data_IF_161289116887
#
_entry.id   IF_161289116887
#
_cell.length_a   1.000
_cell.length_b   1.000
_cell.length_c   1.000
_cell.angle_alpha   90.00
_cell.angle_beta   90.00
_cell.angle_gamma   90.00
#
_symmetry.space_group_name_H-M   'P 1'
#
loop_
_entity.id
_entity.type
_entity.pdbx_description
1 polymer ?
#
# COMPACT_ATOMS: atom_id res chain seq x y z
N UNK A 1 7.13 -10.50 2.39
CA UNK A 1 5.05 -10.36 1.46
C UNK A 1 5.22 -8.96 0.79
N UNK A 2 4.96 -8.34 1.70
CA UNK A 2 4.30 -6.54 1.22
C UNK A 2 4.87 -6.04 -0.16
N UNK A 3 6.30 -5.64 0.43
CA UNK A 3 7.18 -5.40 -0.91
C UNK A 3 6.91 -6.32 -2.00
N UNK A 4 7.14 -7.61 -1.85
CA UNK A 4 6.37 -8.53 -3.42
C UNK A 4 5.26 -8.02 -3.64
N UNK A 5 4.48 -7.68 -3.17
CA UNK A 5 3.25 -7.84 -3.21
C UNK A 5 2.83 -6.01 -3.84
N UNK A 6 3.16 -4.87 -3.04
CA UNK A 6 3.05 -3.64 -3.45
C UNK A 6 3.98 -3.23 -4.20
N UNK A 7 5.37 -3.36 -3.92
CA UNK A 7 6.41 -2.43 -4.82
C UNK A 7 6.67 -3.20 -6.19
N UNK A 8 6.60 -4.87 -5.92
CA UNK A 8 7.90 -5.83 -7.44
C UNK A 8 6.35 -6.02 -7.76
N UNK A 9 4.79 -6.12 -7.56
CA UNK A 9 3.46 -6.75 -7.99
C UNK A 9 3.56 -7.99 -8.18
N UNK A 10 4.07 -8.78 -7.17
CA UNK A 10 3.77 -10.34 -8.01
C UNK A 10 3.77 -10.87 -6.16
N UNK A 11 3.08 -12.28 -5.88
CA UNK A 11 2.58 -12.49 -4.99
C UNK A 11 3.21 -14.70 -5.10
N UNK A 12 3.74 -14.99 -4.39
CA UNK A 12 3.74 -16.09 -4.05
C UNK A 12 2.05 -16.99 -2.85
N UNK A 13 1.27 -17.42 -4.35
CA UNK A 13 -0.49 -18.02 -4.00
C UNK A 13 -0.63 -19.27 -2.78
N UNK A 14 1.08 -19.68 -2.90
CA UNK A 14 1.23 -21.23 -2.04
C UNK A 14 2.37 -21.05 -0.93
N UNK A 15 2.40 -20.44 -0.44
CA UNK A 15 3.88 -19.81 0.73
C UNK A 15 3.48 -20.44 1.85
N UNK A 16 3.12 -21.88 1.91
CA UNK A 16 3.06 -22.56 2.89
C UNK A 16 4.14 -23.17 3.69
N UNK A 17 4.20 -23.68 5.11
CA UNK A 17 5.35 -24.38 5.81
C UNK A 17 6.24 -25.18 5.34
N UNK A 18 5.51 -25.94 4.37
CA UNK A 18 6.60 -27.26 3.45
C UNK A 18 7.10 -26.28 2.45
N UNK A 19 6.84 -25.01 2.02
CA UNK A 19 7.35 -24.02 0.86
C UNK A 19 8.58 -23.31 1.31
N UNK A 20 9.04 -22.99 2.47
CA UNK A 20 10.11 -22.11 3.23
C UNK A 20 10.72 -22.70 4.17
N UNK A 21 11.96 -22.44 3.47
CA UNK A 21 13.71 -22.60 4.98
C UNK A 21 13.35 -21.74 5.80
N UNK A 22 13.77 -21.55 7.11
CA UNK A 22 13.90 -20.45 8.26
C UNK A 22 15.05 -21.59 8.75
N UNK A 23 15.96 -20.63 9.20
CA UNK A 23 17.44 -21.01 10.16
C UNK A 23 17.47 -19.74 11.48
N UNK A 24 18.07 -20.37 12.07
CA UNK A 24 18.22 -18.95 12.83
C UNK A 24 19.31 -18.10 12.65
N UNK A 25 19.14 -16.40 12.83
CA UNK A 25 20.05 -15.99 11.96
C UNK A 25 19.79 -15.74 10.70
N UNK A 26 19.30 -16.03 9.92
CA UNK A 26 18.80 -16.37 8.36
C UNK A 26 17.53 -16.00 7.97
N UNK A 27 17.59 -15.32 6.49
CA UNK A 27 15.79 -14.63 6.57
C UNK A 27 15.66 -16.39 5.61
N UNK A 28 14.56 -16.22 6.06
CA UNK A 28 13.75 -17.33 5.57
C UNK A 28 13.88 -17.38 4.05
N UNK A 29 13.72 -18.65 3.39
CA UNK A 29 13.98 -19.10 1.84
C UNK A 29 12.71 -19.52 0.95
N UNK A 30 11.92 -19.26 -0.17
CA UNK A 30 11.11 -20.27 -0.43
C UNK A 30 11.88 -20.84 -1.73
N UNK A 31 11.39 -22.70 -1.37
CA UNK A 31 12.01 -23.34 -1.91
C UNK A 31 10.65 -23.66 -3.27
N UNK A 32 9.53 -23.54 -3.24
CA UNK A 32 8.90 -23.51 -4.29
C UNK A 32 8.63 -22.68 -4.74
N UNK A 33 8.27 -22.14 -6.68
CA UNK A 33 7.75 -21.10 -6.96
C UNK A 33 6.54 -21.45 -7.84
N UNK A 34 6.10 -23.17 -8.18
CA UNK A 34 5.45 -23.01 -8.62
C UNK A 34 4.07 -22.34 -8.90
N UNK A 35 3.55 -21.50 -7.85
CA UNK A 35 2.26 -20.94 -7.85
C UNK A 35 2.99 -19.55 -7.53
N UNK A 36 3.09 -18.82 -8.46
CA UNK A 36 3.55 -17.44 -8.88
C UNK A 36 2.34 -16.33 -9.17
N UNK A 37 1.31 -15.20 -8.54
CA UNK A 37 1.18 -14.83 -9.19
C UNK A 37 1.27 -13.29 -9.90
N UNK A 38 0.87 -12.47 -10.27
CA UNK A 38 1.08 -10.75 -10.68
C UNK A 38 -0.30 -10.23 -9.98
N UNK A 39 0.08 -8.91 -9.35
CA UNK A 39 -0.89 -7.91 -9.38
C UNK A 39 -0.93 -6.48 -10.26
N UNK A 40 -1.96 -6.13 -11.13
CA UNK A 40 -2.30 -4.82 -11.39
C UNK A 40 -1.99 -4.07 -10.39
N UNK A 41 -1.56 -2.83 -10.96
CA UNK A 41 -0.98 -1.58 -10.19
C UNK A 41 -2.57 -1.28 -9.65
N UNK A 42 -3.75 -0.99 -9.94
CA UNK A 42 -4.95 -0.61 -9.17
C UNK A 42 -5.73 -1.74 -8.29
N UNK A 43 -5.64 -2.84 -8.53
CA UNK A 43 -5.79 -3.73 -7.16
C UNK A 43 -4.92 -3.66 -6.02
N UNK A 44 -3.58 -3.65 -6.47
CA UNK A 44 -2.21 -3.40 -5.58
C UNK A 44 -2.84 -2.03 -4.63
N UNK A 45 -3.75 -0.90 -5.09
CA UNK A 45 -3.50 0.07 -4.94
C UNK A 45 -4.88 -0.02 -3.51
N UNK A 46 -5.99 -0.83 -4.33
CA UNK A 46 -7.03 -0.76 -3.50
C UNK A 46 -6.86 -1.42 -2.71
N UNK A 47 -6.08 -2.37 -2.73
CA UNK A 47 -5.42 -3.57 -1.30
C UNK A 47 -4.55 -3.00 -0.32
N UNK A 48 -4.16 -2.07 -0.65
CA UNK A 48 -3.13 -1.10 -0.06
C UNK A 48 -3.84 0.08 0.83
N UNK A 49 -4.79 0.31 0.37
CA UNK A 49 -5.86 1.42 0.83
C UNK A 49 -6.89 0.27 1.84
N UNK A 50 -7.23 -0.39 1.76
CA UNK A 50 -7.59 -1.72 2.42
C UNK A 50 -7.12 -1.54 3.89
N UNK A 51 -5.61 -1.97 3.40
CA UNK A 51 -4.73 -2.52 4.57
C UNK A 51 -4.76 -1.28 5.22
N UNK A 52 -4.11 -0.03 4.87
CA UNK A 52 -4.33 1.25 5.66
C UNK A 52 -5.70 1.86 6.73
N UNK A 53 -6.53 1.42 6.34
CA UNK A 53 -8.26 1.43 6.60
C UNK A 53 -7.94 0.58 7.47
N UNK A 54 -7.52 -0.84 7.76
CA UNK A 54 -7.34 -1.31 8.49
C UNK A 54 -6.67 -0.93 9.91
N UNK A 55 -5.22 -0.47 9.68
CA UNK A 55 -4.56 0.12 10.31
C UNK A 55 -4.85 1.54 11.02
N UNK A 56 -5.80 2.23 10.56
CA UNK A 56 -6.42 3.30 11.15
C UNK A 56 -7.73 3.12 11.68
N UNK A 57 -8.32 1.95 11.75
CA UNK A 57 -9.67 1.35 12.60
C UNK A 57 -10.78 1.79 11.43
N UNK A 58 -10.74 2.22 10.41
CA UNK A 58 -11.60 2.79 9.70
C UNK A 58 -12.23 2.29 8.59
N UNK A 59 -13.58 0.76 9.35
CA UNK A 59 -14.36 0.68 8.74
C UNK A 59 -14.95 0.98 7.18
N UNK A 60 -15.19 2.44 7.34
CA UNK A 60 -15.73 3.34 6.28
C UNK A 60 -14.79 3.45 5.13
N UNK A 61 -13.69 3.84 5.28
CA UNK A 61 -12.87 3.21 4.34
C UNK A 61 -12.54 1.93 3.65
N UNK A 62 -12.26 1.48 4.63
CA UNK A 62 -12.07 -0.18 4.16
C UNK A 62 -13.53 -0.63 3.55
N UNK A 63 -14.49 -0.14 3.81
CA UNK A 63 -15.83 -1.23 2.56
C UNK A 63 -15.84 -0.48 1.87
N UNK A 64 -15.00 1.20 1.50
CA UNK A 64 -15.33 1.92 0.18
C UNK A 64 -13.78 1.76 -0.64
N UNK A 65 -12.80 1.12 -0.64
CA UNK A 65 -11.84 0.84 -0.84
C UNK A 65 -12.02 -1.13 -1.37
N UNK A 66 -12.59 -1.97 -0.85
CA UNK A 66 -13.37 -2.78 -1.24
C UNK A 66 -14.54 -2.90 -1.88
N UNK A 67 -15.49 -2.06 -2.25
CA UNK A 67 -16.13 -1.96 -3.11
C UNK A 67 -15.96 -1.18 -4.33
N UNK A 68 -14.66 -0.92 -4.14
CA UNK A 68 -13.66 -0.38 -5.90
C UNK A 68 -12.93 -1.83 -6.15
N UNK A 69 -12.77 -2.53 -5.50
CA UNK A 69 -12.06 -3.88 -5.96
C UNK A 69 -12.94 -4.68 -6.30
N UNK A 70 -14.08 -4.88 -6.11
CA UNK A 70 -15.31 -5.51 -6.73
C UNK A 70 -16.54 -4.97 -7.57
N UNK A 71 -17.28 -5.57 -7.61
CA UNK A 71 -18.61 -4.71 -8.52
C UNK A 71 -19.81 -4.33 -7.66
N UNK A 72 -20.38 -3.33 -7.44
CA UNK A 72 -21.60 -3.21 -6.70
C UNK A 72 -22.52 -3.62 -7.75
N UNK A 73 -23.61 -4.63 -7.28
CA UNK A 73 -24.96 -4.95 -8.11
C UNK A 73 -25.84 -3.76 -8.00
N UNK A 74 -27.00 -3.67 -8.77
CA UNK A 74 -28.50 -2.84 -8.74
C UNK A 74 -28.73 -2.70 -7.56
N UNK A 75 -28.94 -3.82 -6.50
CA UNK A 75 -29.37 -4.19 -5.72
C UNK A 75 -28.65 -3.58 -3.82
N UNK A 76 -27.39 -3.08 -4.43
CA UNK A 76 -26.30 -3.36 -3.54
C UNK A 76 -26.79 -2.76 -2.71
N UNK A 77 -26.41 -2.70 -0.93
CA UNK A 77 -26.69 -2.28 0.03
C UNK A 77 -25.19 -1.23 0.96
N UNK A 78 -24.64 -0.74 0.20
CA UNK A 78 -23.34 -0.02 0.47
C UNK A 78 -23.15 0.52 1.81
N UNK A 79 -24.55 2.01 2.04
CA UNK A 79 -24.40 1.36 3.96
C UNK A 79 -24.26 0.64 4.75
N UNK A 80 -25.52 -0.73 4.37
CA UNK A 80 -25.14 -1.55 5.59
C UNK A 80 -24.11 -2.40 5.04
N UNK A 81 -23.29 -2.62 4.08
CA UNK A 81 -22.18 -3.09 4.50
C UNK A 81 -20.93 -1.89 4.75
N UNK A 82 -20.84 -0.85 4.99
CA UNK A 82 -19.91 -0.03 5.47
C UNK A 82 -20.47 0.26 7.00
N UNK A 83 -21.65 -0.05 7.56
CA UNK A 83 -22.11 -0.21 9.20
C UNK A 83 -21.26 -1.52 9.53
N UNK A 84 -21.56 -3.19 8.52
CA UNK A 84 -20.82 -4.25 8.72
C UNK A 84 -19.42 -4.33 9.05
N UNK A 85 -18.96 -3.48 8.59
CA UNK A 85 -17.07 -3.25 8.26
C UNK A 85 -16.86 -2.50 9.37
N UNK A 86 -18.02 -1.32 9.90
CA UNK A 86 -17.79 -0.46 11.15
C UNK A 86 -17.84 -1.47 12.47
N UNK A 87 -17.94 -2.61 12.42
CA UNK A 87 -18.32 -3.04 13.58
C UNK A 87 -16.64 -4.40 13.54
N UNK A 88 -16.69 -4.82 12.34
CA UNK A 88 -15.54 -6.33 12.11
C UNK A 88 -14.06 -5.21 12.26
N UNK A 89 -13.89 -4.30 11.77
CA UNK A 89 -12.66 -3.45 11.63
C UNK A 89 -12.14 -3.66 13.24
N UNK A 90 -12.78 -2.78 14.08
CA UNK A 90 -11.96 -3.07 15.40
C UNK A 90 -11.72 -4.77 15.80
N UNK A 91 -12.22 -5.73 15.83
CA UNK A 91 -11.82 -6.83 15.84
C UNK A 91 -10.51 -7.20 15.70
N UNK A 92 -10.16 -7.11 14.53
CA UNK A 92 -9.15 -7.32 13.21
C UNK A 92 -7.68 -6.35 13.84
N UNK A 93 -8.07 -5.20 13.75
CA UNK A 93 -6.73 -4.13 13.86
C UNK A 93 -5.93 -4.33 14.57
N UNK A 94 -6.24 -4.71 15.62
CA UNK A 94 -5.33 -4.58 16.96
C UNK A 94 -5.14 -6.53 17.59
N UNK A 95 -5.58 -6.93 16.95
CA UNK A 95 -5.75 -8.48 17.21
C UNK A 95 -4.25 -9.65 16.65
N UNK A 96 -3.36 -10.03 17.55
CA UNK A 96 -2.22 -10.92 17.22
C UNK A 96 -2.73 -11.88 16.44
N UNK A 97 -1.38 -12.76 15.79
CA UNK A 97 -2.00 -13.66 14.64
C UNK A 97 -2.52 -14.79 15.87
N UNK A 98 -2.24 -14.78 16.94
CA UNK A 98 -2.85 -16.36 17.54
C UNK A 98 -4.43 -16.77 17.81
N UNK A 99 -4.85 -15.13 17.50
CA UNK A 99 -6.38 -14.97 18.33
C UNK A 99 -7.10 -14.37 16.55
N UNK A 100 -6.30 -14.15 15.82
CA UNK A 100 -6.64 -13.76 14.47
C UNK A 100 -6.46 -14.78 13.45
N UNK A 101 -7.50 -15.51 13.21
CA UNK A 101 -7.71 -16.39 12.04
C UNK A 101 -7.93 -15.35 10.54
N UNK A 102 -6.92 -15.48 9.58
CA UNK A 102 -7.02 -14.71 8.37
C UNK A 102 -8.29 -15.16 7.59
N UNK A 103 -8.35 -16.28 7.49
CA UNK A 103 -9.06 -17.42 6.24
C UNK A 103 -10.75 -17.25 7.06
N UNK A 104 -10.80 -17.16 8.24
CA UNK A 104 -12.29 -16.51 8.64
C UNK A 104 -12.37 -15.17 8.67
N UNK A 105 -11.72 -14.10 8.67
CA UNK A 105 -12.11 -12.90 8.89
C UNK A 105 -12.40 -12.82 7.28
N UNK A 106 -11.30 -13.04 6.11
CA UNK A 106 -11.62 -12.88 5.06
C UNK A 106 -13.24 -13.14 4.32
N UNK A 107 -13.15 -14.56 5.38
CA UNK A 107 -14.56 -15.27 4.98
C UNK A 107 -15.26 -14.32 5.48
N UNK A 108 -15.50 -13.86 6.61
CA UNK A 108 -16.58 -12.80 7.04
C UNK A 108 -16.95 -11.87 6.09
N UNK A 109 -15.64 -11.44 5.96
CA UNK A 109 -15.94 -10.07 4.90
C UNK A 109 -16.62 -10.09 3.57
N UNK A 110 -16.30 -11.43 2.91
CA UNK A 110 -16.62 -11.99 1.58
C UNK A 110 -18.44 -12.18 1.69
N UNK A 111 -18.56 -12.82 2.81
CA UNK A 111 -19.91 -13.28 2.89
C UNK A 111 -20.84 -11.91 3.76
N UNK A 112 -20.37 -10.58 4.02
CA UNK A 112 -21.25 -9.52 4.31
C UNK A 112 -21.32 -9.09 2.84
N UNK A 113 -20.06 -8.78 2.13
CA UNK A 113 -19.89 -8.39 0.58
C UNK A 113 -21.47 -9.19 -0.60
N UNK A 114 -21.33 -10.06 -0.03
CA UNK A 114 -21.95 -11.17 -1.09
C UNK A 114 -23.72 -10.61 -0.48
N UNK A 115 -23.79 -10.90 0.82
CA UNK A 115 -25.49 -10.35 1.34
C UNK A 115 -25.65 -9.10 0.88
N UNK A 116 -24.78 -8.30 1.02
CA UNK A 116 -25.17 -6.77 0.61
C UNK A 116 -25.05 -6.37 -0.96
N UNK A 117 -24.37 -7.12 -1.68
CA UNK A 117 -24.98 -7.04 -2.94
C UNK A 117 -23.66 -6.70 -4.08
N UNK A 118 -22.52 -6.99 -3.01
CA UNK A 118 -21.35 -6.65 -3.58
C UNK A 118 -20.66 -7.92 -3.60
N UNK A 119 -19.96 -8.02 -5.56
CA UNK A 119 -19.27 -9.10 -6.14
C UNK A 119 -17.77 -8.87 -6.14
N UNK A 120 -17.44 -9.54 -5.58
CA UNK A 120 -16.02 -9.51 -5.67
C UNK A 120 -15.11 -10.27 -6.87
N UNK A 121 -13.87 -10.00 -7.63
CA UNK A 121 -13.02 -10.53 -8.57
C UNK A 121 -12.42 -11.69 -7.81
N UNK A 122 -12.41 -12.79 -8.66
CA UNK A 122 -11.99 -13.82 -8.53
C UNK A 122 -10.48 -13.65 -8.28
N UNK A 123 -10.00 -12.78 -8.47
CA UNK A 123 -8.58 -12.88 -8.05
C UNK A 123 -8.19 -12.39 -6.77
N UNK A 124 -9.11 -11.31 -6.08
CA UNK A 124 -9.55 -11.43 -4.55
C UNK A 124 -9.37 -12.73 -3.71
N UNK A 125 -10.14 -13.28 -4.13
CA UNK A 125 -10.13 -15.13 -3.47
C UNK A 125 -8.46 -15.20 -3.80
N UNK A 126 -8.17 -15.60 -4.47
CA UNK A 126 -6.40 -16.09 -4.73
C UNK A 126 -5.55 -15.34 -3.63
N UNK A 127 -5.59 -13.89 -3.79
CA UNK A 127 -5.15 -13.28 -3.04
C UNK A 127 -5.04 -13.17 -1.42
N UNK A 128 -6.41 -13.48 -1.22
CA UNK A 128 -6.84 -13.97 0.45
C UNK A 128 -6.63 -15.32 0.36
N UNK A 129 -6.42 -16.00 0.00
CA UNK A 129 -5.71 -17.39 -0.10
C UNK A 129 -4.52 -17.41 0.41
N UNK A 130 -3.13 -16.76 -0.53
CA UNK A 130 -2.30 -16.37 -0.62
C UNK A 130 -1.88 -15.74 0.83
N UNK A 131 -2.62 -14.95 1.34
CA UNK A 131 -2.60 -13.90 2.52
C UNK A 131 -2.60 -14.95 4.02
N UNK A 132 -3.78 -15.79 3.81
CA UNK A 132 -3.82 -17.24 4.28
C UNK A 132 -2.78 -18.14 4.87
N UNK A 133 -2.47 -18.31 3.64
CA UNK A 133 -1.12 -19.76 3.80
C UNK A 133 0.05 -18.79 4.17
N UNK A 134 0.18 -17.29 3.79
CA UNK A 134 1.82 -16.86 4.85
C UNK A 134 1.27 -16.85 5.95
N UNK A 135 0.25 -16.06 6.23
CA UNK A 135 -0.65 -16.17 7.44
C UNK A 135 -0.05 -17.59 8.49
N UNK A 136 -0.87 -18.54 8.36
CA UNK A 136 -0.61 -19.58 8.66
C UNK A 136 1.26 -20.42 9.04
N UNK A 137 1.84 -20.15 7.80
CA UNK A 137 3.53 -19.89 8.48
C UNK A 137 3.94 -19.38 9.13
N UNK A 138 3.94 -17.86 9.28
CA UNK A 138 4.41 -17.03 10.16
C UNK A 138 4.02 -17.43 11.50
N UNK A 139 2.51 -17.76 11.68
CA UNK A 139 1.79 -17.97 13.20
C UNK A 139 2.51 -19.52 13.67
N UNK A 140 3.16 -20.25 13.15
CA UNK A 140 3.67 -21.21 13.85
C UNK A 140 5.25 -20.73 13.92
N UNK A 141 5.61 -19.51 13.86
CA UNK A 141 6.85 -18.76 13.83
C UNK A 141 6.94 -17.91 14.71
N UNK A 142 6.07 -16.90 14.85
CA UNK A 142 5.68 -15.77 16.04
C UNK A 142 4.47 -15.50 16.02
N UNK A 143 3.79 -16.29 16.95
CA UNK A 143 2.32 -16.30 16.84
C UNK A 143 1.85 -14.80 17.87
N UNK A 144 2.82 -14.21 18.23
CA UNK A 144 2.62 -12.73 19.19
C UNK A 144 2.84 -11.87 18.09
N UNK A 145 3.01 -12.06 16.55
CA UNK A 145 3.41 -11.10 15.69
C UNK A 145 1.82 -10.17 15.36
N UNK A 146 1.90 -9.15 15.16
CA UNK A 146 0.84 -8.24 14.48
C UNK A 146 1.24 -8.07 13.20
N UNK A 147 -0.01 -8.34 12.26
CA UNK A 147 0.05 -7.93 10.60
C UNK A 147 0.25 -6.62 10.48
N UNK A 148 -0.97 -5.88 11.04
CA UNK A 148 -0.87 -4.58 10.76
C UNK A 148 0.32 -3.81 11.33
N UNK A 149 0.88 -4.56 12.23
CA UNK A 149 1.85 -3.54 12.79
C UNK A 149 2.75 -3.83 12.17
N UNK A 150 3.67 -5.09 11.16
CA UNK A 150 4.35 -5.50 10.52
C UNK A 150 4.11 -4.45 8.85
N UNK A 151 2.69 -4.42 8.95
CA UNK A 151 2.17 -3.40 7.80
C UNK A 151 2.69 -2.17 7.67
N UNK A 152 1.97 -1.54 9.04
CA UNK A 152 2.82 -0.05 9.72
C UNK A 152 4.13 0.35 9.21
N UNK A 153 4.90 -0.63 9.80
CA UNK A 153 6.44 -0.37 9.61
C UNK A 153 7.17 -0.73 7.67
N UNK A 154 5.89 -1.62 7.56
CA UNK A 154 7.00 -1.52 6.26
C UNK A 154 6.09 -0.49 5.06
N UNK A 155 5.02 0.09 5.43
CA UNK A 155 4.27 1.06 4.82
C UNK A 155 5.05 2.04 4.24
N UNK A 156 5.94 2.91 5.30
CA UNK A 156 6.81 4.12 4.65
C UNK A 156 7.79 3.82 3.50
N UNK A 157 8.18 2.50 3.36
CA UNK A 157 9.28 1.88 2.35
C UNK A 157 8.32 1.63 0.92
N UNK A 158 7.10 1.34 1.09
CA UNK A 158 6.23 0.62 0.02
C UNK A 158 5.63 2.01 -0.62
N UNK A 159 5.18 3.18 0.36
CA UNK A 159 5.23 4.24 -0.04
C UNK A 159 6.05 4.88 -0.90
N UNK A 160 7.49 5.54 -0.88
CA UNK A 160 9.03 5.41 -1.26
C UNK A 160 8.75 4.91 -2.13
N UNK A 161 8.57 3.81 -2.03
CA UNK A 161 9.26 3.02 -3.53
C UNK A 161 7.94 3.52 -4.83
N UNK A 162 6.81 3.25 -4.20
CA UNK A 162 5.42 3.66 -5.67
C UNK A 162 6.34 5.40 -5.64
N UNK A 163 5.91 6.19 -4.55
CA UNK A 163 6.70 7.05 -5.15
C UNK A 163 7.76 7.18 -6.40
N UNK A 164 8.25 7.18 -6.24
CA UNK A 164 9.93 6.88 -6.80
C UNK A 164 9.62 6.22 -8.27
N UNK A 165 8.56 5.58 -8.42
CA UNK A 165 7.76 4.70 -9.60
C UNK A 165 7.49 5.63 -10.84
N UNK A 166 6.73 6.77 -9.56
CA UNK A 166 5.72 7.85 -10.93
C UNK A 166 6.52 9.04 -10.76
N UNK A 167 7.68 9.31 -10.02
CA UNK A 167 8.65 10.04 -10.84
C UNK A 167 9.67 9.73 -11.83
N UNK A 168 9.59 9.48 -12.97
CA UNK A 168 9.99 9.51 -14.21
C UNK A 168 11.43 9.98 -13.66
N UNK A 169 12.61 9.30 -13.81
CA UNK A 169 14.20 9.86 -14.13
C UNK A 169 14.28 10.64 -14.91
N UNK A 170 13.38 11.03 -16.36
CA UNK A 170 13.25 12.48 -16.94
C UNK A 170 12.69 13.37 -16.29
N UNK A 171 11.64 13.20 -15.18
CA UNK A 171 10.92 14.03 -14.88
C UNK A 171 12.18 14.75 -13.75
N UNK A 172 12.86 13.97 -13.21
CA UNK A 172 13.59 14.09 -11.87
C UNK A 172 14.56 15.30 -12.66
N UNK A 173 15.33 14.23 -13.92
CA UNK A 173 16.31 15.57 -14.30
C UNK A 173 15.94 16.68 -15.11
N UNK A 174 14.92 16.58 -16.07
CA UNK A 174 14.45 17.38 -16.12
C UNK A 174 14.30 18.62 -14.78
N UNK A 175 13.55 18.57 -13.84
CA UNK A 175 13.27 19.48 -12.88
C UNK A 175 14.49 20.05 -12.04
N UNK A 176 15.52 19.13 -11.94
CA UNK A 176 16.28 19.32 -11.66
C UNK A 176 17.47 20.28 -12.39
N UNK A 177 17.46 19.99 -13.84
CA UNK A 177 17.81 20.68 -14.97
C UNK A 177 17.54 22.19 -14.71
N UNK A 178 15.69 22.49 -14.68
CA UNK A 178 14.87 23.54 -14.17
C UNK A 178 15.60 24.40 -13.25
N UNK A 179 15.75 23.69 -11.51
CA UNK A 179 16.61 24.52 -10.86
C UNK A 179 17.44 24.98 -10.67
N UNK A 180 18.62 24.12 -11.28
CA UNK A 180 19.86 24.13 -12.00
C UNK A 180 19.97 26.11 -12.61
N UNK A 181 19.00 26.07 -13.97
CA UNK A 181 19.01 26.92 -15.05
C UNK A 181 18.45 28.01 -14.22
N UNK A 182 17.36 27.72 -12.94
CA UNK A 182 17.05 28.85 -12.50
C UNK A 182 17.71 29.66 -11.21
N UNK A 183 18.74 28.91 -10.52
CA UNK A 183 19.68 29.02 -10.27
C UNK A 183 20.25 30.63 -10.61
N UNK A 184 21.05 30.34 -12.22
CA UNK A 184 21.64 30.97 -12.50
C UNK A 184 20.82 32.38 -12.93
N UNK A 185 19.82 32.43 -12.87
CA UNK A 185 18.58 33.91 -13.41
C UNK A 185 18.94 34.51 -12.41
N UNK A 186 18.47 33.58 -11.13
CA UNK A 186 18.60 34.30 -9.85
C UNK A 186 19.98 35.07 -9.01
N UNK A 187 20.79 34.63 -9.71
CA UNK A 187 22.09 35.11 -9.34
C UNK A 187 22.48 36.32 -10.13
N UNK A 188 22.02 36.23 -11.84
CA UNK A 188 21.99 37.43 -12.62
C UNK A 188 20.97 38.64 -12.36
N UNK A 189 20.12 38.11 -11.69
CA UNK A 189 18.94 39.31 -11.25
C UNK A 189 19.80 40.15 -10.02
N UNK A 190 20.32 39.35 -9.01
CA UNK A 190 20.85 39.62 -8.09
C UNK A 190 22.14 41.15 -8.30
N UNK A 191 22.98 40.87 -8.99
CA UNK A 191 23.80 41.18 -9.79
C UNK A 191 23.35 42.04 -10.00
N UNK A 192 22.50 42.40 -10.99
CA UNK A 192 21.76 43.78 -11.95
C UNK A 192 21.54 44.60 -10.77
N UNK A 193 20.54 44.13 -10.38
CA UNK A 193 20.05 45.00 -8.88
C UNK A 193 20.95 45.86 -8.13
N UNK A 194 22.26 44.85 -7.96
CA UNK A 194 23.14 46.08 -7.19
C UNK A 194 24.08 47.08 -8.25
N UNK A 195 24.29 46.47 -9.41
CA UNK A 195 24.87 47.18 -10.54
C UNK A 195 23.82 48.84 -10.69
N UNK A 196 22.58 48.75 -10.28
CA UNK A 196 21.65 49.97 -10.72
C UNK A 196 21.59 51.18 -9.55
N UNK A 197 22.59 51.01 -8.43
CA UNK A 197 22.18 51.80 -7.15
C UNK A 197 23.15 52.95 -7.68
N UNK A 198 24.21 53.15 -8.19
CA UNK A 198 25.25 54.00 -8.14
C UNK A 198 25.16 55.16 -9.70
N UNK A 199 24.07 55.27 -10.38
CA UNK A 199 24.25 56.21 -10.76
C UNK A 199 23.11 57.73 -10.20
N UNK A 200 23.89 58.56 -9.59
CA UNK A 200 23.16 59.82 -9.58
C UNK A 200 23.14 60.52 -10.15
N UNK A 201 22.34 61.65 -10.51
CA UNK A 201 22.93 62.35 -11.91
C UNK A 201 23.66 63.51 -11.45
N UNK A 202 24.15 64.33 -12.56
CA UNK A 202 25.18 65.75 -11.49
C UNK A 202 24.24 66.89 -11.52
N UNK A 203 24.47 67.89 -10.15
CA UNK A 203 23.72 68.74 -9.84
C UNK A 203 24.26 69.88 -10.77
N UNK A 204 23.60 70.35 -11.91
CA UNK A 204 23.22 71.97 -11.90
C UNK A 204 22.43 72.32 -11.57
N UNK A 205 22.26 73.96 -11.22
CA UNK A 205 23.46 74.87 -11.72
C UNK A 205 22.13 76.52 -11.76
#
# INVERSE_FOLDING_TARGET
MFRGFFVHRFFHADLHPGNVFVAPGEKAAPIDWGMVGRTDRRTGMLLMLILLSLAQNDGHGLAKAWVELGHATPWAKLGAFASDMAVLVPQIADAPLEELNFGLTLTRVLTCSTKRGIRTSPTVAVLGKAFANVEGSVRCLAPGLSLIEVFKAEMQHVMLSLAAETVSKEKVARTALEVMLGIGSVTDQMSGLMRGRHSTPPAEG
#
